data_IF_687506402370
#
_entry.id   IF_687506402370
#
_cell.length_a   1.000
_cell.length_b   1.000
_cell.length_c   1.000
_cell.angle_alpha   90.00
_cell.angle_beta   90.00
_cell.angle_gamma   90.00
#
_symmetry.space_group_name_H-M   'P 1'
#
loop_
_entity.id
_entity.type
_entity.pdbx_description
1 polymer ?
#
# COMPACT_ATOMS: atom_id res chain seq x y z
N UNK A 1 -12.18 13.23 -2.89
CA UNK A 1 -11.16 13.35 -4.10
C UNK A 1 -9.92 14.51 -3.97
N UNK A 2 -9.12 14.27 -3.32
CA UNK A 2 -7.60 15.21 -3.61
C UNK A 2 -7.78 16.27 -4.80
N UNK A 3 -7.87 17.13 -4.57
CA UNK A 3 -7.68 18.48 -5.80
C UNK A 3 -5.84 17.99 -6.09
N UNK A 4 -5.90 18.55 -7.61
CA UNK A 4 -4.46 18.18 -8.16
C UNK A 4 -3.04 18.94 -6.84
N UNK A 5 -3.81 20.30 -6.97
CA UNK A 5 -2.41 20.87 -5.68
C UNK A 5 -2.52 20.10 -4.61
N UNK A 6 -3.05 19.45 -3.83
CA UNK A 6 -3.50 18.47 -2.69
C UNK A 6 -2.31 17.16 -3.28
N UNK A 7 -2.81 16.29 -4.63
CA UNK A 7 -1.85 15.13 -4.72
C UNK A 7 -0.32 15.43 -4.79
N UNK A 8 0.12 16.25 -5.65
CA UNK A 8 1.26 17.09 -5.73
C UNK A 8 2.09 17.27 -4.22
N UNK A 9 1.05 17.36 -3.20
CA UNK A 9 1.80 17.70 -1.78
C UNK A 9 2.07 16.64 -0.99
N UNK A 10 1.76 15.28 -1.97
CA UNK A 10 2.25 14.05 -0.99
C UNK A 10 3.39 13.65 -1.12
N UNK A 11 3.95 14.13 -2.26
CA UNK A 11 5.17 13.65 -2.56
C UNK A 11 5.83 12.47 -3.73
N UNK A 12 6.38 12.55 -4.41
CA UNK A 12 6.78 11.42 -5.68
C UNK A 12 7.05 9.91 -5.08
N UNK A 13 7.48 10.18 -3.66
CA UNK A 13 8.11 8.26 -3.65
C UNK A 13 6.92 7.97 -2.95
N UNK A 14 5.88 8.59 -1.70
CA UNK A 14 4.88 8.17 -1.23
C UNK A 14 4.17 7.82 -2.41
N UNK A 15 3.51 8.59 -3.96
CA UNK A 15 3.14 8.33 -4.85
C UNK A 15 3.84 6.74 -5.57
N UNK A 16 4.67 6.64 -5.29
CA UNK A 16 5.35 5.55 -6.04
C UNK A 16 4.87 3.77 -4.75
N UNK A 17 5.11 4.48 -3.86
CA UNK A 17 4.58 3.71 -2.56
C UNK A 17 3.29 3.04 -3.28
N UNK A 18 2.52 3.86 -2.89
CA UNK A 18 1.20 4.02 -3.02
C UNK A 18 0.32 3.03 -4.43
N UNK A 19 1.26 3.57 -5.61
CA UNK A 19 1.39 2.65 -6.61
C UNK A 19 2.04 1.59 -6.93
N UNK A 20 2.86 0.99 -6.13
CA UNK A 20 3.68 -0.26 -5.90
C UNK A 20 2.66 -0.74 -5.48
N UNK A 21 1.99 -0.80 -4.34
CA UNK A 21 1.11 -1.28 -3.47
C UNK A 21 0.10 -1.49 -3.90
N UNK A 22 -0.88 -0.76 -4.84
CA UNK A 22 -2.30 -0.83 -5.71
C UNK A 22 -1.82 -2.06 -6.26
N UNK A 23 -0.49 -1.65 -7.26
CA UNK A 23 -0.59 -3.00 -8.99
C UNK A 23 -0.17 -4.28 -7.99
N UNK A 24 0.61 -4.64 -6.91
CA UNK A 24 1.01 -5.59 -6.11
C UNK A 24 -0.21 -6.15 -5.59
N UNK A 25 -1.25 -5.37 -4.77
CA UNK A 25 -2.63 -5.56 -4.34
C UNK A 25 -3.26 -6.30 -5.63
N UNK A 26 -3.46 -5.59 -6.51
CA UNK A 26 -4.45 -6.13 -7.33
C UNK A 26 -3.83 -7.19 -8.41
N UNK A 27 -2.66 -7.39 -8.25
CA UNK A 27 -1.85 -8.76 -8.91
C UNK A 27 -2.10 -10.20 -8.51
N UNK A 28 -1.96 -9.78 -7.08
CA UNK A 28 -1.90 -11.17 -5.80
C UNK A 28 -2.93 -12.00 -6.66
N UNK A 29 -4.47 -11.58 -6.17
CA UNK A 29 -5.33 -12.70 -6.80
C UNK A 29 -5.27 -13.23 -7.97
N UNK A 30 -4.25 -13.15 -8.84
CA UNK A 30 -4.11 -13.42 -10.05
C UNK A 30 -2.56 -14.97 -9.88
N UNK A 31 -1.61 -14.88 -8.90
CA UNK A 31 -0.89 -15.31 -8.81
C UNK A 31 -1.21 -16.84 -8.24
N UNK A 32 -2.29 -17.19 -8.03
CA UNK A 32 -3.01 -18.37 -8.19
C UNK A 32 -3.25 -19.49 -9.33
N UNK A 33 -3.34 -18.52 -10.57
CA UNK A 33 -3.63 -19.50 -11.62
C UNK A 33 -2.28 -20.09 -11.90
N UNK A 34 -2.73 -21.26 -12.39
CA UNK A 34 -2.13 -22.57 -12.96
C UNK A 34 -1.09 -22.97 -13.57
N UNK A 35 -1.25 -21.88 -15.25
CA UNK A 35 -0.45 -21.49 -16.51
C UNK A 35 0.81 -20.70 -16.54
N UNK A 36 1.50 -20.47 -14.88
CA UNK A 36 2.50 -19.86 -15.86
C UNK A 36 3.64 -20.08 -16.14
N UNK A 37 4.25 -19.65 -17.20
CA UNK A 37 5.62 -20.26 -17.99
C UNK A 37 6.54 -20.19 -16.63
N UNK A 38 7.55 -20.80 -16.89
CA UNK A 38 8.11 -20.76 -15.90
C UNK A 38 8.86 -19.57 -15.05
N UNK A 39 9.06 -18.71 -16.35
CA UNK A 39 9.44 -17.22 -15.67
C UNK A 39 8.39 -16.57 -14.92
N UNK A 40 7.66 -16.66 -14.87
CA UNK A 40 6.47 -15.99 -14.22
C UNK A 40 6.31 -16.66 -12.49
N UNK A 41 6.41 -17.67 -12.43
CA UNK A 41 5.89 -18.40 -11.29
C UNK A 41 6.55 -17.84 -9.82
N UNK A 42 8.03 -17.41 -10.37
CA UNK A 42 8.73 -17.11 -8.79
C UNK A 42 8.34 -15.61 -8.94
N UNK A 43 7.76 -14.82 -9.44
CA UNK A 43 7.30 -13.41 -8.89
C UNK A 43 5.69 -13.52 -8.92
N UNK A 44 5.17 -14.45 -8.82
CA UNK A 44 4.04 -14.39 -8.37
C UNK A 44 3.61 -15.28 -7.37
N UNK A 45 4.38 -16.60 -7.21
CA UNK A 45 4.31 -17.32 -6.14
C UNK A 45 5.45 -17.20 -4.98
N UNK A 46 6.14 -16.07 -4.71
CA UNK A 46 7.68 -15.99 -4.42
C UNK A 46 7.49 -14.60 -3.73
N UNK A 47 7.81 -13.43 -4.91
CA UNK A 47 8.32 -12.23 -4.53
C UNK A 47 7.07 -11.12 -4.56
N UNK A 48 5.63 -11.61 -5.21
CA UNK A 48 4.73 -10.65 -5.02
C UNK A 48 3.85 -10.86 -3.16
N UNK A 49 3.85 -11.97 -3.42
CA UNK A 49 3.71 -12.17 -1.66
C UNK A 49 4.21 -11.84 -0.88
N UNK A 50 5.60 -11.61 -0.38
CA UNK A 50 6.59 -11.39 0.18
C UNK A 50 6.31 -9.86 -0.18
N UNK A 51 6.40 -8.63 -1.15
CA UNK A 51 6.56 -7.49 -1.13
C UNK A 51 5.12 -6.85 -1.02
N UNK A 52 3.74 -7.44 -0.88
CA UNK A 52 2.57 -6.77 -0.38
C UNK A 52 2.99 -6.68 0.89
N UNK A 53 2.66 -7.49 2.04
CA UNK A 53 3.01 -6.86 3.64
C UNK A 53 3.99 -5.69 3.78
N UNK A 54 5.59 -5.92 3.26
CA UNK A 54 6.64 -4.87 3.18
C UNK A 54 5.60 -3.49 2.81
N UNK A 55 4.66 -3.69 1.51
CA UNK A 55 4.31 -1.89 1.32
C UNK A 55 4.12 -1.68 2.41
N UNK A 56 2.68 -2.69 2.88
CA UNK A 56 1.87 -1.89 4.03
C UNK A 56 3.16 -1.58 5.59
N UNK A 57 3.41 -2.66 5.38
CA UNK A 57 4.48 -2.10 6.84
C UNK A 57 5.35 -0.38 6.38
N UNK A 58 5.33 -0.33 5.37
CA UNK A 58 6.15 1.08 4.59
C UNK A 58 5.52 2.33 5.46
N UNK A 59 4.43 1.85 4.79
CA UNK A 59 2.23 2.97 4.54
C UNK A 59 2.18 3.34 6.13
N UNK A 60 2.60 2.00 6.90
CA UNK A 60 2.41 1.82 8.06
C UNK A 60 3.56 2.66 8.77
N UNK A 61 4.96 2.68 8.71
CA UNK A 61 5.79 3.74 8.99
C UNK A 61 5.71 5.35 8.62
N UNK A 62 5.40 5.52 7.61
CA UNK A 62 4.52 6.93 6.91
C UNK A 62 3.78 7.45 7.83
N UNK A 63 2.73 6.36 7.91
CA UNK A 63 1.61 6.39 8.77
C UNK A 63 1.43 7.09 10.58
N UNK A 64 2.52 6.71 10.80
CA UNK A 64 3.19 6.83 12.34
C UNK A 64 4.17 7.86 12.42
N UNK A 65 4.94 8.10 11.25
CA UNK A 65 5.77 9.45 11.20
C UNK A 65 4.72 10.79 10.89
N UNK A 66 3.45 10.39 9.77
CA UNK A 66 1.91 11.76 9.54
C UNK A 66 1.89 11.99 11.28
N UNK A 67 1.59 10.90 11.57
CA UNK A 67 1.11 11.42 12.89
C UNK A 67 2.13 11.98 14.28
N UNK A 68 3.40 11.77 14.13
CA UNK A 68 4.32 12.36 14.90
C UNK A 68 4.40 13.67 14.93
N UNK A 69 5.02 13.98 13.20
CA UNK A 69 4.84 15.11 12.91
C UNK A 69 3.55 16.01 12.89
N UNK A 70 2.01 15.91 13.19
CA UNK A 70 1.21 16.24 13.09
C UNK A 70 1.47 17.33 14.91
N UNK A 71 1.75 16.71 15.86
CA UNK A 71 1.93 17.16 16.84
C UNK A 71 2.56 18.19 17.15
N UNK A 72 3.65 18.72 16.62
CA UNK A 72 3.60 20.39 16.67
C UNK A 72 3.85 21.29 15.63
N UNK A 73 2.58 21.13 14.56
CA UNK A 73 2.62 21.45 13.06
C UNK A 73 1.62 22.73 13.05
N UNK A 74 1.43 23.68 12.07
CA UNK A 74 0.63 24.56 11.83
C UNK A 74 -0.51 24.28 11.62
N UNK A 75 -1.61 24.46 12.06
CA UNK A 75 -2.51 23.74 11.71
C UNK A 75 -2.70 24.10 10.11
N UNK A 76 -2.30 24.68 8.75
CA UNK A 76 -2.30 24.33 7.49
C UNK A 76 -1.33 22.98 7.07
N UNK A 77 -0.17 22.70 7.86
CA UNK A 77 1.03 21.40 7.69
C UNK A 77 -0.24 20.40 8.34
N UNK A 78 -0.46 20.04 9.23
CA UNK A 78 -1.69 19.51 10.25
C UNK A 78 -2.29 19.48 9.10
N UNK A 79 -3.17 20.71 8.17
CA UNK A 79 -4.27 19.69 7.21
C UNK A 79 -3.61 19.05 5.94
N UNK A 80 -2.43 19.55 5.68
CA UNK A 80 -1.64 18.77 4.34
C UNK A 80 -2.07 17.28 5.10
N UNK A 81 -1.06 16.91 6.11
CA UNK A 81 -0.80 15.66 7.00
C UNK A 81 -1.84 14.59 6.58
N UNK A 82 -2.95 15.24 6.81
CA UNK A 82 -4.06 14.62 7.27
C UNK A 82 -4.75 14.21 5.86
N UNK A 83 -4.39 14.72 5.34
CA UNK A 83 -4.79 14.66 3.89
C UNK A 83 -4.03 13.42 3.29
N UNK A 84 -2.79 13.56 3.64
CA UNK A 84 -2.03 11.95 3.38
C UNK A 84 -2.14 11.21 4.20
N UNK A 85 -2.59 10.83 5.61
CA UNK A 85 -2.86 10.12 6.17
C UNK A 85 -4.06 9.43 5.78
N UNK A 86 -5.61 10.16 5.19
CA UNK A 86 -6.41 9.92 4.17
C UNK A 86 -5.77 8.79 3.14
N UNK A 87 -5.48 9.62 2.11
CA UNK A 87 -4.37 8.88 0.98
C UNK A 87 -4.14 7.42 1.51
N UNK A 88 -3.27 6.89 2.35
CA UNK A 88 -2.66 6.11 2.81
C UNK A 88 -3.57 5.26 3.35
N UNK A 89 -4.98 5.15 4.18
CA UNK A 89 -5.47 4.73 4.88
C UNK A 89 -6.73 3.69 3.21
N UNK A 90 -6.92 4.93 2.46
CA UNK A 90 -7.50 4.25 0.78
C UNK A 90 -6.62 3.45 0.41
N UNK A 91 -5.64 3.60 0.38
CA UNK A 91 -4.74 2.42 -0.14
C UNK A 91 -4.41 1.49 0.14
N UNK A 92 -4.25 1.65 1.71
CA UNK A 92 -3.94 0.59 2.25
C UNK A 92 -4.89 -0.72 2.56
N UNK A 93 -6.31 0.03 2.96
CA UNK A 93 -7.18 -0.79 2.93
C UNK A 93 -7.69 -1.75 2.11
N UNK A 94 -7.80 -1.48 0.92
CA UNK A 94 -7.66 -2.52 -0.18
C UNK A 94 -6.74 -3.49 -0.79
N UNK A 95 -5.48 -3.04 -0.16
CA UNK A 95 -3.87 -3.70 -0.54
C UNK A 95 -4.26 -4.57 0.67
N UNK A 96 -4.42 -4.37 1.87
CA UNK A 96 -4.98 -5.47 3.24
C UNK A 96 -5.90 -6.19 2.85
N UNK A 97 -6.64 -5.75 2.36
CA UNK A 97 -8.43 -7.14 2.25
C UNK A 97 -7.66 -7.65 0.76
N UNK A 98 -6.88 -7.45 -0.16
CA UNK A 98 -6.24 -8.54 -1.05
C UNK A 98 -5.49 -9.70 -0.32
N UNK A 99 -4.39 -8.87 0.51
CA UNK A 99 -3.38 -9.78 1.08
C UNK A 99 -3.86 -11.02 2.08
N UNK A 100 -4.98 -10.04 2.97
CA UNK A 100 -5.97 -11.08 3.98
C UNK A 100 -7.02 -12.06 2.86
N UNK A 101 -7.55 -12.28 2.13
CA UNK A 101 -8.30 -12.71 1.08
C UNK A 101 -6.90 -14.38 0.50
N UNK A 102 -6.28 -13.84 -0.22
CA UNK A 102 -4.63 -14.26 -0.46
C UNK A 102 -4.30 -15.79 0.37
N UNK A 103 -3.86 -15.17 1.76
CA UNK A 103 -3.59 -15.95 2.53
C UNK A 103 -4.34 -16.46 3.67
N UNK A 104 -5.87 -16.37 3.68
CA UNK A 104 -7.01 -16.89 4.34
C UNK A 104 -7.15 -18.30 3.75
N UNK A 105 -6.57 -19.31 2.88
CA UNK A 105 -6.60 -21.02 2.57
C UNK A 105 -5.38 -20.95 3.51
N UNK A 106 -4.06 -20.34 3.49
CA UNK A 106 -2.77 -21.04 4.02
C UNK A 106 -3.13 -20.95 5.50
N UNK A 107 -3.88 -20.01 5.98
CA UNK A 107 -4.38 -20.07 7.57
C UNK A 107 -5.06 -21.05 8.38
N UNK A 108 -6.10 -21.97 7.13
CA UNK A 108 -6.79 -22.91 7.82
C UNK A 108 -6.41 -24.11 7.73
N UNK A 109 -6.47 -25.17 9.30
CA UNK A 109 -5.37 -26.33 8.65
C UNK A 109 -6.37 -27.69 7.83
#
# INVERSE_FOLDING_TARGET
MLTPQQWLSIGLLRQALHLAALLSGLLLPFGGAPDYTATWDLLFNGVLPAMVPIFLILIGFDVMMCKVLSDGATDTEAARLANILKCHYWVAAPVFAAFAIFIAPSLMP
#
